data_IF_430774501833
#
_entry.id   IF_430774501833
#
_cell.length_a   1.000
_cell.length_b   1.000
_cell.length_c   1.000
_cell.angle_alpha   90.00
_cell.angle_beta   90.00
_cell.angle_gamma   90.00
#
_symmetry.space_group_name_H-M   'P 1'
#
loop_
_entity.id
_entity.type
_entity.pdbx_description
1 polymer ?
#
# COMPACT_ATOMS: atom_id res chain seq x y z
N UNK A 1 -29.19 -17.80 -66.22
CA UNK A 1 -28.38 -18.54 -65.52
C UNK A 1 -28.55 -18.06 -64.30
N UNK A 2 -28.87 -18.74 -63.78
CA UNK A 2 -28.79 -18.36 -61.70
C UNK A 2 -27.55 -19.11 -61.33
N UNK A 3 -27.12 -17.89 -60.33
CA UNK A 3 -26.09 -18.16 -59.21
C UNK A 3 -26.87 -16.74 -58.17
N UNK A 4 -27.38 -17.32 -57.20
CA UNK A 4 -27.47 -16.66 -55.69
C UNK A 4 -26.90 -17.25 -54.91
N UNK A 5 -26.06 -16.47 -54.06
CA UNK A 5 -25.06 -16.79 -52.33
C UNK A 5 -24.20 -15.63 -52.19
N UNK A 6 -24.29 -14.99 -51.23
CA UNK A 6 -24.95 -15.19 -49.91
C UNK A 6 -24.22 -14.00 -49.45
N UNK A 7 -24.82 -13.47 -48.37
CA UNK A 7 -24.48 -12.66 -47.06
C UNK A 7 -23.39 -12.99 -46.35
N UNK A 8 -21.89 -12.57 -46.03
CA UNK A 8 -21.37 -12.30 -44.65
C UNK A 8 -21.10 -10.80 -43.85
N UNK A 9 -22.28 -10.31 -42.97
CA UNK A 9 -22.16 -9.51 -42.34
C UNK A 9 -20.87 -9.22 -41.77
N UNK A 10 -19.84 -8.61 -41.61
CA UNK A 10 -18.64 -8.06 -41.06
C UNK A 10 -19.38 -7.66 -39.63
N UNK A 11 -19.58 -8.45 -38.98
CA UNK A 11 -20.28 -7.47 -37.45
C UNK A 11 -18.84 -7.23 -37.18
N UNK A 12 -19.08 -5.66 -36.99
CA UNK A 12 -17.85 -5.42 -35.76
C UNK A 12 -18.08 -5.42 -35.01
N UNK A 13 -17.42 -6.28 -34.37
CA UNK A 13 -16.96 -6.70 -32.55
C UNK A 13 -16.95 -4.97 -32.20
N UNK A 14 -17.70 -4.52 -31.53
CA UNK A 14 -17.59 -3.68 -30.71
C UNK A 14 -16.55 -4.07 -29.91
N UNK A 15 -15.22 -4.08 -29.94
CA UNK A 15 -13.94 -4.65 -28.47
C UNK A 15 -14.67 -3.65 -28.11
N UNK A 16 -15.09 -2.96 -26.88
CA UNK A 16 -14.99 -2.30 -26.04
C UNK A 16 -14.03 -1.99 -25.43
N UNK A 17 -13.53 -0.82 -25.46
CA UNK A 17 -11.92 -0.50 -25.17
C UNK A 17 -11.83 -0.81 -24.10
N UNK A 18 -11.00 -1.83 -23.55
CA UNK A 18 -10.50 -2.86 -22.26
C UNK A 18 -10.58 -1.55 -21.75
N UNK A 19 -11.04 -0.87 -20.74
CA UNK A 19 -10.74 0.09 -19.89
C UNK A 19 -9.87 -0.15 -19.06
N UNK A 20 -8.48 -0.06 -18.90
CA UNK A 20 -7.83 -0.02 -17.71
C UNK A 20 -8.15 0.58 -16.87
N UNK A 21 -9.54 0.17 -15.85
CA UNK A 21 -9.96 0.66 -15.00
C UNK A 21 -8.65 0.66 -14.12
N UNK A 22 -8.20 2.25 -14.46
CA UNK A 22 -7.00 2.92 -13.07
C UNK A 22 -8.05 2.63 -11.92
N UNK A 23 -7.97 1.87 -10.98
CA UNK A 23 -8.44 2.10 -9.63
C UNK A 23 -8.17 2.56 -9.17
N UNK A 24 -8.22 4.39 -9.71
CA UNK A 24 -7.95 5.08 -8.69
C UNK A 24 -9.22 5.08 -7.77
N UNK A 25 -8.73 4.31 -6.94
CA UNK A 25 -9.60 4.47 -5.48
C UNK A 25 -8.67 5.38 -4.88
N UNK A 26 -9.67 6.15 -4.73
CA UNK A 26 -9.17 7.90 -4.12
C UNK A 26 -9.91 7.65 -2.82
N UNK A 27 -8.82 6.94 -2.22
CA UNK A 27 -8.68 6.87 -0.85
C UNK A 27 -8.49 8.49 0.11
N UNK A 28 -9.48 9.04 -0.16
CA UNK A 28 -9.14 10.54 0.76
C UNK A 28 -9.15 10.35 1.81
N UNK A 29 -7.69 10.38 1.92
CA UNK A 29 -7.24 10.51 4.09
C UNK A 29 -8.48 11.16 5.03
N UNK A 30 -9.25 12.37 4.72
CA UNK A 30 -10.21 12.50 5.49
C UNK A 30 -11.07 11.85 5.98
N UNK A 31 -11.47 11.25 4.44
CA UNK A 31 -12.61 10.58 4.66
C UNK A 31 -12.67 8.99 4.68
N UNK A 32 -11.39 8.62 4.51
CA UNK A 32 -10.84 7.16 4.77
C UNK A 32 -11.27 6.64 6.43
N UNK A 33 -11.77 5.61 6.46
CA UNK A 33 -11.87 4.71 7.61
C UNK A 33 -10.78 3.86 7.43
N UNK A 34 -10.04 2.68 7.98
CA UNK A 34 -9.77 2.17 7.99
C UNK A 34 -9.66 0.78 9.23
N UNK A 35 -9.60 -0.76 9.09
CA UNK A 35 -9.89 -1.49 9.57
C UNK A 35 -8.70 -2.60 9.50
N UNK A 36 -7.85 -3.14 10.35
CA UNK A 36 -7.20 -4.09 10.65
C UNK A 36 -7.20 -5.11 11.79
N UNK A 37 -6.14 -6.44 11.26
CA UNK A 37 -5.61 -7.32 11.76
C UNK A 37 -4.74 -7.38 12.74
N UNK A 38 -4.28 -6.79 14.00
CA UNK A 38 -2.68 -6.54 14.08
C UNK A 38 -2.03 -8.02 13.51
N UNK A 39 -0.96 -8.25 13.04
CA UNK A 39 -0.35 -9.53 13.07
C UNK A 39 1.13 -8.94 13.36
N UNK A 40 1.61 -9.78 13.82
CA UNK A 40 3.10 -9.57 14.68
C UNK A 40 4.12 -11.15 13.86
N UNK A 41 5.33 -10.48 14.05
CA UNK A 41 6.73 -11.03 13.36
C UNK A 41 6.36 -11.51 12.02
N UNK A 42 5.42 -10.80 11.31
CA UNK A 42 5.81 -10.53 9.64
C UNK A 42 6.10 -9.42 9.41
N UNK A 43 6.86 -9.53 8.17
CA UNK A 43 7.06 -8.37 7.40
C UNK A 43 5.92 -7.78 6.84
N UNK A 44 4.96 -8.30 6.36
CA UNK A 44 3.55 -8.31 5.71
C UNK A 44 2.31 -7.77 6.81
N UNK A 45 1.81 -6.37 5.96
CA UNK A 45 0.91 -6.17 7.07
C UNK A 45 -0.30 -5.93 6.08
N UNK A 46 -1.70 -5.93 6.42
CA UNK A 46 -2.39 -5.46 5.87
C UNK A 46 -4.43 -4.87 6.57
N UNK A 47 -4.92 -4.21 5.80
CA UNK A 47 -5.81 -3.14 6.63
C UNK A 47 -7.07 -3.21 5.36
N UNK A 48 -8.08 -3.18 5.67
CA UNK A 48 -9.53 -2.79 4.78
C UNK A 48 -10.19 -1.22 4.91
N UNK A 49 -9.60 -0.53 4.00
CA UNK A 49 -9.65 0.96 3.88
C UNK A 49 -11.22 1.08 3.22
N UNK A 50 -12.27 2.04 4.19
CA UNK A 50 -13.60 2.09 3.21
C UNK A 50 -13.48 3.96 2.95
N UNK A 51 -13.49 4.24 1.76
CA UNK A 51 -13.82 5.64 1.32
C UNK A 51 -14.90 5.32 0.87
N UNK A 52 -16.18 6.97 1.10
CA UNK A 52 -17.43 7.01 0.24
C UNK A 52 -18.15 5.55 0.01
N UNK A 53 -18.69 4.87 1.06
CA UNK A 53 -19.05 3.78 1.28
C UNK A 53 -18.53 2.42 0.05
N UNK A 54 -17.43 2.36 -0.68
CA UNK A 54 -16.17 1.44 -1.05
C UNK A 54 -14.95 1.33 -0.04
N UNK A 55 -15.41 -0.07 -0.05
CA UNK A 55 -13.76 -0.91 0.82
C UNK A 55 -13.27 -1.54 -0.18
N UNK A 56 -12.06 -0.60 0.15
CA UNK A 56 -10.76 -1.26 -0.46
C UNK A 56 -9.95 -2.12 0.39
N UNK A 57 -9.69 -3.66 0.45
CA UNK A 57 -8.56 -4.44 1.11
C UNK A 57 -7.01 -3.99 0.20
N UNK A 58 -6.56 -3.45 1.84
CA UNK A 58 -4.89 -2.73 1.20
C UNK A 58 -3.74 -4.03 1.75
N UNK A 59 -2.83 -4.18 1.18
CA UNK A 59 -1.93 -4.92 1.54
C UNK A 59 -0.66 -4.07 1.35
N UNK A 60 0.54 -4.48 2.52
CA UNK A 60 1.75 -3.52 2.57
C UNK A 60 3.33 -4.67 3.23
N UNK A 61 4.30 -4.03 3.50
CA UNK A 61 5.23 -4.24 3.79
C UNK A 61 5.93 -3.87 4.82
N UNK A 62 6.23 -3.86 6.02
CA UNK A 62 7.10 -3.08 6.81
C UNK A 62 8.38 -3.44 6.80
N UNK A 63 9.43 -2.73 6.88
CA UNK A 63 11.07 -2.74 7.17
C UNK A 63 11.29 -2.25 8.47
N UNK A 64 12.05 -2.71 9.10
CA UNK A 64 13.24 -1.96 10.12
C UNK A 64 14.47 -1.38 9.18
N UNK A 65 15.04 -0.37 9.28
CA UNK A 65 16.11 0.29 8.94
C UNK A 65 16.98 1.45 9.92
N UNK A 66 17.97 1.43 9.85
CA UNK A 66 18.86 2.61 10.82
C UNK A 66 18.55 4.15 10.19
N UNK A 67 17.94 4.08 8.61
CA UNK A 67 17.72 5.08 8.45
C UNK A 67 16.46 5.63 9.21
N UNK A 68 16.21 6.98 9.51
CA UNK A 68 15.75 7.53 10.08
C UNK A 68 14.56 9.15 9.35
N UNK A 69 13.57 9.31 9.72
CA UNK A 69 13.37 10.62 8.87
C UNK A 69 13.19 11.19 10.10
N UNK A 70 12.79 12.85 9.73
CA UNK A 70 12.72 14.15 10.69
C UNK A 70 11.64 13.78 11.43
N UNK A 71 10.91 13.53 11.23
CA UNK A 71 9.26 13.09 11.56
C UNK A 71 9.00 11.94 11.44
N UNK A 72 7.49 11.52 12.49
CA UNK A 72 6.60 10.87 12.08
C UNK A 72 6.01 10.66 11.21
N UNK A 73 5.43 9.78 10.11
CA UNK A 73 4.64 10.14 8.91
C UNK A 73 5.63 10.71 7.78
N UNK A 74 7.10 11.35 8.05
CA UNK A 74 7.91 11.57 7.06
C UNK A 74 7.89 10.13 5.99
N UNK A 75 8.03 10.89 4.69
CA UNK A 75 7.84 9.90 3.57
C UNK A 75 9.27 9.51 2.45
N UNK A 76 9.95 8.66 2.19
CA UNK A 76 11.39 8.25 1.62
C UNK A 76 10.74 7.35 0.34
N UNK A 77 11.35 7.46 -1.24
CA UNK A 77 11.13 6.64 -2.12
C UNK A 77 11.82 5.45 -2.10
N UNK A 78 12.84 5.28 -0.95
CA UNK A 78 14.12 4.36 -1.03
C UNK A 78 13.71 4.26 0.69
N UNK A 79 14.25 3.36 1.26
CA UNK A 79 15.04 2.82 2.48
C UNK A 79 16.05 2.36 2.22
N UNK A 80 17.67 2.02 3.02
CA UNK A 80 18.42 1.69 2.89
C UNK A 80 18.56 0.99 4.28
N UNK A 81 18.53 -0.49 3.85
CA UNK A 81 18.91 -1.42 5.30
C UNK A 81 20.22 -2.18 5.47
N UNK A 82 21.21 -1.41 6.47
CA UNK A 82 22.00 -2.33 6.68
C UNK A 82 22.21 -3.86 6.95
N UNK A 83 22.28 -4.40 5.65
CA UNK A 83 22.24 -5.81 5.86
C UNK A 83 23.56 -6.83 6.94
N UNK A 84 23.80 -6.54 8.05
CA UNK A 84 24.08 -7.26 8.94
C UNK A 84 23.09 -7.88 9.67
N UNK A 85 22.97 -9.11 9.54
CA UNK A 85 21.70 -10.37 10.57
C UNK A 85 22.42 -9.95 12.37
N UNK A 86 23.46 -9.30 12.22
CA UNK A 86 24.06 -8.55 13.52
C UNK A 86 23.80 -6.82 14.11
N UNK A 87 23.44 -6.40 12.89
CA UNK A 87 22.89 -4.95 13.09
C UNK A 87 22.01 -4.49 14.13
N UNK A 88 22.30 -4.43 15.16
CA UNK A 88 21.25 -3.73 16.28
C UNK A 88 20.66 -2.23 15.53
N UNK A 89 21.32 -1.35 14.85
CA UNK A 89 20.67 -0.32 14.62
C UNK A 89 19.16 -0.17 13.53
N UNK A 90 19.06 -1.62 13.31
CA UNK A 90 17.85 -1.34 12.05
C UNK A 90 16.33 -1.01 13.46
N UNK A 91 16.22 -0.05 13.99
CA UNK A 91 15.16 -0.11 15.02
C UNK A 91 13.92 0.74 14.25
N UNK A 92 14.49 1.66 13.30
CA UNK A 92 13.45 2.51 12.56
C UNK A 92 12.46 1.72 11.42
N UNK A 93 10.94 1.85 11.93
CA UNK A 93 10.34 1.33 11.24
C UNK A 93 9.45 2.38 10.19
N UNK A 94 9.30 1.61 9.09
CA UNK A 94 8.80 2.03 7.72
C UNK A 94 8.16 1.49 7.35
N UNK A 95 7.05 1.78 6.65
CA UNK A 95 5.85 1.01 6.14
C UNK A 95 5.82 1.07 4.64
N UNK A 96 5.25 0.29 4.18
CA UNK A 96 4.92 0.62 2.34
C UNK A 96 3.96 -0.29 1.90
N UNK A 97 2.46 0.38 1.25
CA UNK A 97 1.70 -0.03 0.50
C UNK A 97 1.86 -0.89 -0.81
N UNK A 98 1.65 -1.96 -0.62
CA UNK A 98 2.18 -2.38 -2.11
C UNK A 98 0.87 -2.92 -3.13
N UNK A 99 -0.42 -2.87 -2.33
CA UNK A 99 -1.77 -3.34 -3.00
C UNK A 99 -2.47 -2.41 -2.74
N UNK A 100 -3.69 -1.61 -3.02
CA UNK A 100 -3.34 -1.85 -4.61
C UNK A 100 -2.64 -0.95 -6.12
N UNK A 101 -1.89 -0.31 -4.78
CA UNK A 101 -0.96 0.78 -5.07
C UNK A 101 0.13 0.46 -4.41
N UNK A 102 1.44 1.17 -5.05
CA UNK A 102 2.41 1.29 -4.49
C UNK A 102 2.87 2.55 -4.08
N UNK A 103 2.88 2.86 -2.27
CA UNK A 103 3.19 4.01 -1.68
C UNK A 103 5.02 4.49 -1.63
N UNK A 104 5.15 5.32 -1.48
CA UNK A 104 6.12 5.67 -0.97
C UNK A 104 6.37 5.10 0.53
N UNK A 105 7.64 4.93 1.50
CA UNK A 105 7.70 4.22 2.22
C UNK A 105 7.56 5.27 3.44
N UNK A 106 6.66 5.52 4.35
CA UNK A 106 6.37 6.24 6.05
C UNK A 106 6.83 5.93 6.93
N UNK A 107 7.35 6.42 7.39
CA UNK A 107 8.17 6.54 8.40
C UNK A 107 7.15 6.66 9.88
N UNK A 108 6.81 5.31 10.98
CA UNK A 108 6.31 5.32 11.83
C UNK A 108 7.09 5.41 13.28
N UNK A 109 8.12 5.51 13.06
CA UNK A 109 8.71 5.36 14.66
C UNK A 109 9.71 4.68 14.73
N UNK A 110 10.67 5.04 16.03
CA UNK A 110 11.92 4.10 16.29
C UNK A 110 11.74 3.18 17.64
N UNK A 111 11.86 2.10 17.41
CA UNK A 111 11.63 1.57 18.32
C UNK A 111 13.22 1.29 18.98
N UNK A 112 13.36 0.55 20.61
CA UNK A 112 14.44 0.32 21.37
C UNK A 112 15.05 -0.84 21.32
N UNK A 113 14.57 -1.66 20.26
CA UNK A 113 15.89 -2.23 19.55
C UNK A 113 15.29 -2.88 18.07
N UNK A 114 16.37 -3.50 17.56
CA UNK A 114 15.71 -3.83 16.04
C UNK A 114 15.09 -5.12 16.65
N UNK A 115 15.44 -6.07 17.76
CA UNK A 115 14.51 -7.57 17.37
C UNK A 115 12.92 -6.77 17.82
N UNK A 116 12.83 -5.48 18.55
CA UNK A 116 11.44 -5.46 18.59
C UNK A 116 10.89 -4.63 17.32
N UNK A 117 11.75 -4.43 16.94
CA UNK A 117 11.19 -3.32 15.25
C UNK A 117 10.53 -4.77 14.88
N UNK A 118 11.67 -5.79 14.49
CA UNK A 118 11.33 -6.76 13.52
C UNK A 118 10.01 -7.51 13.90
N UNK A 119 9.32 -7.76 15.14
CA UNK A 119 8.59 -8.35 15.53
C UNK A 119 7.89 -7.43 15.54
N UNK A 120 7.20 -6.46 16.16
CA UNK A 120 6.39 -5.18 15.94
C UNK A 120 5.69 -4.34 15.16
N UNK A 121 6.73 -4.21 13.79
CA UNK A 121 6.87 -3.43 12.94
C UNK A 121 5.40 -3.25 12.59
N UNK A 122 5.26 -4.28 11.65
CA UNK A 122 4.09 -4.91 10.89
C UNK A 122 3.14 -4.42 11.48
N UNK A 123 2.80 -4.95 12.70
CA UNK A 123 1.47 -4.70 13.73
C UNK A 123 1.57 -2.76 14.08
N UNK A 124 2.54 -2.41 14.08
CA UNK A 124 2.31 -0.80 13.86
C UNK A 124 2.22 -0.04 12.91
N UNK A 125 2.25 -0.67 11.63
CA UNK A 125 1.64 -0.27 10.17
C UNK A 125 0.21 -0.70 9.77
N UNK A 126 0.19 -1.50 10.73
CA UNK A 126 -1.62 -2.23 10.31
C UNK A 126 -2.39 -1.22 11.39
N UNK A 127 -2.09 -0.85 12.86
CA UNK A 127 -2.85 0.08 13.64
C UNK A 127 -2.47 1.21 13.03
N UNK A 128 -1.69 1.93 12.40
CA UNK A 128 -1.19 2.91 12.27
C UNK A 128 -2.29 3.51 10.72
N UNK A 129 -2.47 2.46 10.36
CA UNK A 129 -3.21 2.46 8.97
C UNK A 129 -4.65 2.61 9.52
N UNK A 130 -5.16 1.94 10.32
CA UNK A 130 -6.33 1.86 11.25
C UNK A 130 -6.74 2.91 12.07
N UNK A 131 -5.90 3.81 12.76
CA UNK A 131 -5.94 4.90 13.37
C UNK A 131 -5.24 6.36 13.67
N UNK A 132 -4.56 6.26 13.04
CA UNK A 132 -3.51 7.54 12.06
C UNK A 132 -3.97 8.06 11.20
N UNK A 133 -4.89 9.20 11.15
CA UNK A 133 -5.10 9.46 9.53
C UNK A 133 -3.79 10.47 8.82
N UNK A 134 -3.31 10.59 9.68
CA UNK A 134 -1.41 11.12 9.19
C UNK A 134 -1.08 10.30 8.28
N UNK A 135 -0.62 9.22 8.86
CA UNK A 135 0.15 8.13 8.15
C UNK A 135 -1.31 7.62 6.91
N UNK A 136 -2.55 7.57 7.10
CA UNK A 136 -3.10 7.32 5.98
C UNK A 136 -2.76 8.48 4.57
N UNK A 137 -2.73 9.85 4.79
CA UNK A 137 -2.38 10.86 4.10
C UNK A 137 -1.19 10.69 3.61
N UNK A 138 -0.22 10.10 4.34
CA UNK A 138 1.38 10.21 4.03
C UNK A 138 1.33 8.84 3.24
N UNK A 139 0.71 7.87 3.69
CA UNK A 139 0.62 6.92 2.61
C UNK A 139 -0.46 6.64 1.56
N UNK A 140 -1.39 7.72 1.16
CA UNK A 140 -2.16 7.59 0.05
C UNK A 140 -1.68 9.10 -0.84
N UNK A 141 -0.89 10.03 0.00
CA UNK A 141 -0.39 11.03 -0.76
C UNK A 141 0.65 10.63 -2.42
N UNK A 142 1.64 9.54 -2.16
CA UNK A 142 1.94 8.72 -2.92
C UNK A 142 1.85 8.50 -4.30
N UNK A 143 0.24 7.93 -3.93
CA UNK A 143 -0.46 7.06 -4.95
C UNK A 143 -0.97 7.82 -6.23
N UNK A 144 -1.18 9.48 -6.35
CA UNK A 144 -1.76 10.03 -7.36
C UNK A 144 -0.90 10.11 -8.35
N UNK A 145 -0.61 9.48 -9.15
CA UNK A 145 -0.29 9.48 -10.85
C UNK A 145 -0.96 8.02 -11.59
#
# INVERSE_FOLDING_TARGET
MKKLLTLTAVGAILAAPAIAVQKCVALDPSTTTCTSTPASGNADWSATCTTNGTSVPINGIAMCSNQKADAINGTSDAITTVSSTTDTTNFNCWCKMVEPAVSSWVFIGTFTSASICADSCSSNCAGSARFNSAFRSALFSAISN
#
